data_IF_355701653608
#
_entry.id   IF_355701653608
#
_cell.length_a   1.000
_cell.length_b   1.000
_cell.length_c   1.000
_cell.angle_alpha   90.00
_cell.angle_beta   90.00
_cell.angle_gamma   90.00
#
_symmetry.space_group_name_H-M   'P 1'
#
loop_
_entity.id
_entity.type
_entity.pdbx_description
1 polymer ?
#
# COMPACT_ATOMS: atom_id res chain seq x y z
N UNK A 1 8.16 -17.11 -13.14
CA UNK A 1 7.99 -18.54 -12.96
C UNK A 1 9.68 -18.61 -13.01
N UNK A 2 10.31 -19.40 -11.87
CA UNK A 2 11.85 -19.48 -11.84
C UNK A 2 12.36 -19.94 -13.02
N UNK A 3 13.97 -19.80 -13.35
CA UNK A 3 14.14 -20.22 -14.87
C UNK A 3 15.69 -21.37 -14.86
N UNK A 4 15.66 -22.08 -15.91
CA UNK A 4 16.88 -22.22 -15.57
C UNK A 4 18.52 -21.83 -15.68
N UNK A 5 19.68 -21.68 -14.82
CA UNK A 5 20.50 -20.90 -15.03
C UNK A 5 21.29 -21.11 -16.58
N UNK A 6 21.29 -21.98 -17.29
CA UNK A 6 21.70 -22.46 -18.48
C UNK A 6 20.36 -22.83 -19.41
N UNK A 7 20.77 -23.21 -20.59
CA UNK A 7 19.89 -24.11 -21.43
C UNK A 7 20.02 -25.55 -21.20
N UNK A 8 21.67 -26.05 -20.94
CA UNK A 8 22.14 -27.12 -20.16
C UNK A 8 22.06 -27.43 -19.00
N UNK A 9 21.95 -26.78 -18.33
CA UNK A 9 21.19 -26.59 -16.53
C UNK A 9 19.93 -27.84 -16.33
N UNK A 10 20.59 -29.06 -15.57
CA UNK A 10 19.34 -29.38 -15.02
C UNK A 10 18.47 -29.59 -14.20
N UNK A 11 18.55 -28.06 -13.47
CA UNK A 11 17.70 -27.36 -12.25
C UNK A 11 17.29 -25.94 -12.58
N UNK A 12 15.76 -26.08 -12.24
CA UNK A 12 15.26 -24.76 -11.93
C UNK A 12 16.00 -24.15 -10.72
N UNK A 13 15.58 -22.46 -11.06
CA UNK A 13 15.99 -21.93 -9.32
C UNK A 13 14.74 -22.25 -8.23
N UNK A 14 15.40 -22.32 -7.16
CA UNK A 14 14.80 -22.29 -5.92
C UNK A 14 14.19 -21.14 -4.90
N UNK A 15 13.37 -20.35 -5.24
CA UNK A 15 13.44 -19.75 -4.15
C UNK A 15 13.33 -19.60 -3.07
N UNK A 16 14.30 -18.61 -2.37
CA UNK A 16 14.73 -18.48 -1.34
C UNK A 16 15.06 -17.21 -0.58
N UNK A 17 15.77 -17.08 1.17
CA UNK A 17 15.70 -15.68 1.36
C UNK A 17 17.20 -14.96 1.27
N UNK A 18 18.21 -15.65 0.23
CA UNK A 18 19.13 -15.09 -0.70
C UNK A 18 19.49 -15.73 -1.55
N UNK A 19 20.13 -14.69 -2.62
CA UNK A 19 20.09 -15.51 -3.68
C UNK A 19 21.69 -16.33 -3.65
N UNK A 20 21.97 -17.73 -3.91
CA UNK A 20 23.07 -18.15 -4.09
C UNK A 20 23.96 -18.79 -5.30
N UNK A 21 22.57 -18.96 -5.87
CA UNK A 21 22.75 -19.98 -7.15
C UNK A 21 24.35 -19.58 -8.10
N UNK A 22 24.99 -19.85 -8.90
CA UNK A 22 26.01 -19.72 -9.18
C UNK A 22 26.79 -21.06 -9.89
N UNK A 23 27.73 -21.74 -10.40
CA UNK A 23 28.26 -22.70 -11.58
C UNK A 23 28.73 -23.39 -10.04
N UNK A 24 28.07 -24.56 -9.54
CA UNK A 24 27.45 -25.43 -8.60
C UNK A 24 26.67 -26.07 -8.73
N UNK A 25 27.20 -27.59 -7.78
CA UNK A 25 25.79 -28.64 -8.33
C UNK A 25 24.93 -28.43 -7.00
N UNK A 26 24.83 -28.34 -5.85
CA UNK A 26 24.37 -27.79 -4.44
C UNK A 26 23.66 -26.38 -4.56
N UNK A 27 24.17 -25.13 -5.40
CA UNK A 27 23.72 -24.00 -5.16
C UNK A 27 22.68 -23.91 -6.13
N UNK A 28 21.15 -23.30 -5.71
CA UNK A 28 20.22 -23.05 -6.19
C UNK A 28 18.99 -22.20 -6.32
N UNK A 29 19.96 -21.56 -5.09
CA UNK A 29 18.59 -20.50 -4.36
C UNK A 29 18.81 -19.34 -5.07
N UNK A 30 17.63 -18.91 -5.40
CA UNK A 30 17.10 -17.13 -6.00
C UNK A 30 16.15 -16.30 -4.78
N UNK A 31 16.82 -15.37 -4.87
CA UNK A 31 15.41 -14.66 -4.10
C UNK A 31 14.64 -13.28 -4.82
N UNK A 32 15.36 -13.55 -6.43
CA UNK A 32 14.71 -12.97 -7.59
C UNK A 32 13.57 -13.45 -8.09
N UNK A 33 12.93 -13.12 -8.03
CA UNK A 33 11.58 -12.93 -8.67
C UNK A 33 11.60 -13.38 -10.18
N UNK A 34 11.27 -15.11 -10.61
CA UNK A 34 11.84 -15.34 -12.09
C UNK A 34 13.28 -16.00 -11.90
N UNK A 35 14.14 -15.69 -11.14
CA UNK A 35 15.24 -15.64 -11.28
C UNK A 35 15.73 -17.40 -11.60
N UNK A 36 17.11 -17.56 -11.54
CA UNK A 36 17.45 -18.95 -12.58
C UNK A 36 18.39 -19.69 -10.99
N UNK A 37 18.64 -20.93 -11.10
CA UNK A 37 18.96 -21.83 -10.59
C UNK A 37 20.45 -21.78 -11.75
N UNK A 38 21.07 -23.06 -10.73
CA UNK A 38 22.39 -23.16 -10.84
C UNK A 38 22.66 -23.22 -12.63
N UNK A 39 23.87 -22.85 -12.45
CA UNK A 39 24.15 -22.39 -14.37
C UNK A 39 25.46 -23.81 -14.51
N UNK A 40 25.48 -24.70 -13.41
CA UNK A 40 26.20 -26.02 -13.22
C UNK A 40 25.14 -27.37 -14.32
N UNK A 41 26.36 -27.61 -15.34
CA UNK A 41 25.72 -28.51 -16.10
C UNK A 41 25.47 -29.98 -16.26
N UNK A 42 25.58 -30.54 -15.50
CA UNK A 42 26.07 -31.87 -14.82
C UNK A 42 24.52 -31.86 -13.84
N UNK A 43 24.67 -32.94 -13.23
CA UNK A 43 23.02 -33.76 -12.42
C UNK A 43 23.28 -32.57 -10.94
N UNK A 44 22.78 -32.35 -10.25
CA UNK A 44 22.31 -31.60 -8.79
C UNK A 44 22.35 -32.55 -8.08
N UNK A 45 22.50 -31.89 -6.75
CA UNK A 45 22.92 -33.04 -5.51
C UNK A 45 21.02 -32.70 -5.04
N UNK A 46 20.48 -31.81 -5.12
CA UNK A 46 19.01 -31.91 -5.03
C UNK A 46 18.69 -31.29 -6.34
N UNK A 47 18.23 -31.68 -7.37
CA UNK A 47 17.13 -31.51 -9.01
C UNK A 47 15.95 -30.69 -8.15
N UNK A 48 15.69 -29.66 -8.70
CA UNK A 48 14.58 -29.11 -9.10
C UNK A 48 13.62 -29.14 -10.45
N UNK A 49 13.15 -30.36 -10.84
CA UNK A 49 12.73 -30.46 -12.07
C UNK A 49 11.54 -29.65 -12.47
N UNK A 50 10.93 -28.79 -11.62
CA UNK A 50 9.70 -28.56 -12.01
C UNK A 50 10.40 -26.78 -11.41
N UNK A 51 9.68 -25.49 -12.71
CA UNK A 51 9.63 -24.33 -12.13
C UNK A 51 8.83 -23.71 -10.88
N UNK A 52 9.14 -23.11 -10.00
CA UNK A 52 8.79 -22.50 -8.80
C UNK A 52 7.95 -21.17 -9.51
N UNK A 53 6.66 -21.06 -9.31
CA UNK A 53 5.66 -19.56 -9.69
C UNK A 53 5.50 -18.85 -8.09
N UNK A 54 4.61 -17.75 -8.78
CA UNK A 54 4.49 -16.98 -7.68
C UNK A 54 3.98 -17.01 -6.25
N UNK A 55 3.45 -18.09 -6.30
CA UNK A 55 2.89 -18.46 -4.59
C UNK A 55 4.20 -18.95 -4.36
N UNK A 56 5.24 -19.42 -4.54
CA UNK A 56 6.57 -19.89 -3.92
C UNK A 56 7.54 -18.55 -4.20
N UNK A 57 7.31 -17.78 -4.12
CA UNK A 57 8.18 -16.45 -4.20
C UNK A 57 7.61 -16.03 -3.00
N UNK A 58 6.38 -15.83 -2.92
CA UNK A 58 6.04 -15.13 -1.71
C UNK A 58 5.94 -16.10 -0.06
N UNK A 59 5.40 -17.35 -0.31
CA UNK A 59 6.03 -18.01 0.72
C UNK A 59 7.49 -18.35 1.38
N UNK A 60 8.21 -17.95 0.16
CA UNK A 60 9.92 -18.60 0.68
C UNK A 60 10.88 -17.36 0.68
N UNK A 61 10.48 -16.14 -0.05
CA UNK A 61 11.36 -15.46 -0.28
C UNK A 61 10.87 -13.80 0.52
N UNK A 62 9.34 -13.39 0.24
CA UNK A 62 9.12 -12.38 1.00
C UNK A 62 8.93 -11.86 2.57
N UNK A 63 9.24 -13.50 3.25
CA UNK A 63 9.28 -14.05 4.76
C UNK A 63 10.09 -12.14 5.39
N UNK A 64 8.99 -12.17 6.58
CA UNK A 64 9.61 -10.85 7.32
C UNK A 64 9.98 -9.70 6.26
N UNK A 65 9.27 -9.05 5.20
CA UNK A 65 9.82 -8.04 5.19
C UNK A 65 10.96 -8.29 4.01
N UNK A 66 11.28 -9.31 3.59
CA UNK A 66 12.74 -8.99 3.41
C UNK A 66 12.72 -9.27 1.85
N UNK A 67 13.61 -9.26 0.71
CA UNK A 67 13.71 -9.20 -0.69
C UNK A 67 12.45 -8.19 -1.18
N UNK A 68 11.90 -7.42 -0.51
CA UNK A 68 11.38 -6.26 -1.35
C UNK A 68 11.56 -4.82 -1.15
N UNK A 69 11.98 -4.21 -2.41
CA UNK A 69 11.26 -4.27 -3.60
C UNK A 69 12.48 -4.73 -4.61
N UNK A 70 13.49 -4.94 -3.83
CA UNK A 70 15.30 -5.27 -4.17
C UNK A 70 15.47 -6.58 -3.39
N UNK A 71 16.04 -7.97 -3.88
CA UNK A 71 16.24 -9.06 -3.81
C UNK A 71 17.65 -8.81 -2.89
N UNK A 72 18.07 -10.18 -2.71
CA UNK A 72 19.11 -9.90 -1.64
C UNK A 72 20.01 -11.53 -2.33
N UNK A 73 21.52 -10.88 -2.19
CA UNK A 73 22.27 -11.85 -3.04
C UNK A 73 22.99 -12.23 -2.65
N UNK A 74 24.27 -13.42 -2.23
CA UNK A 74 25.54 -13.65 -1.90
C UNK A 74 26.51 -12.89 -2.75
N UNK A 75 27.61 -12.58 -2.21
CA UNK A 75 28.38 -11.64 -3.15
C UNK A 75 29.20 -12.52 -4.71
N UNK A 76 29.20 -13.78 -4.09
CA UNK A 76 29.67 -14.44 -5.67
C UNK A 76 28.85 -15.43 -6.37
N UNK A 77 27.40 -15.21 -6.10
CA UNK A 77 26.21 -15.95 -7.03
C UNK A 77 26.32 -14.80 -7.97
N UNK A 78 25.38 -15.78 -9.28
CA UNK A 78 25.89 -15.22 -10.19
C UNK A 78 24.95 -14.04 -10.73
N UNK A 79 23.57 -14.64 -10.43
CA UNK A 79 23.03 -13.39 -10.45
C UNK A 79 23.23 -12.52 -9.00
N UNK A 80 23.41 -10.96 -9.40
CA UNK A 80 23.15 -10.10 -8.13
C UNK A 80 22.32 -9.30 -8.29
N UNK A 81 21.95 -8.89 -7.33
CA UNK A 81 21.05 -7.96 -6.81
C UNK A 81 21.04 -6.51 -7.43
N UNK A 82 19.60 -6.29 -8.05
CA UNK A 82 19.66 -4.93 -8.54
C UNK A 82 18.60 -4.04 -7.84
N UNK A 83 19.03 -2.47 -7.75
CA UNK A 83 18.08 -1.86 -7.20
C UNK A 83 16.26 -1.82 -8.05
N UNK A 84 15.60 -2.44 -6.80
CA UNK A 84 14.05 -2.66 -7.44
C UNK A 84 13.53 -3.59 -8.04
N UNK A 85 14.84 -4.71 -8.49
CA UNK A 85 14.52 -5.83 -9.27
C UNK A 85 13.35 -6.74 -9.13
N UNK A 86 12.91 -6.66 -8.07
CA UNK A 86 12.12 -7.97 -7.83
C UNK A 86 10.62 -7.00 -8.47
N UNK A 87 10.28 -5.74 -7.85
CA UNK A 87 9.32 -4.97 -8.47
C UNK A 87 9.27 -4.87 -9.52
N UNK A 88 10.61 -4.58 -10.14
CA UNK A 88 10.65 -4.50 -11.97
C UNK A 88 10.22 -5.80 -12.34
N UNK A 89 10.32 -7.25 -11.91
CA UNK A 89 10.18 -7.93 -12.38
C UNK A 89 8.82 -8.56 -12.41
N UNK A 90 8.09 -8.40 -11.30
CA UNK A 90 7.15 -8.74 -11.10
C UNK A 90 6.51 -7.61 -11.88
N UNK A 91 6.26 -6.43 -12.05
CA UNK A 91 5.73 -5.48 -12.61
C UNK A 91 5.68 -5.81 -14.39
N UNK A 92 7.06 -6.40 -15.04
CA UNK A 92 6.76 -7.43 -15.75
C UNK A 92 6.15 -8.16 -16.35
N UNK A 93 6.40 -9.31 -15.69
CA UNK A 93 5.09 -10.44 -16.03
C UNK A 93 3.90 -9.99 -15.72
N UNK A 94 3.51 -9.12 -15.16
CA UNK A 94 1.99 -8.47 -14.65
C UNK A 94 1.89 -8.04 -16.24
N UNK A 95 2.35 -7.14 -16.80
CA UNK A 95 2.26 -6.43 -18.44
C UNK A 95 2.57 -7.65 -19.43
N UNK A 96 3.03 -8.75 -19.71
CA UNK A 96 3.20 -9.75 -20.03
C UNK A 96 2.14 -10.84 -19.86
N UNK A 97 1.19 -10.62 -19.14
CA UNK A 97 -0.02 -11.50 -19.08
C UNK A 97 -1.31 -10.91 -20.50
N UNK A 98 -1.37 -12.24 -20.97
CA UNK A 98 -2.59 -12.06 -21.85
C UNK A 98 -3.98 -11.50 -21.19
N UNK A 99 -5.46 -10.96 -21.92
CA UNK A 99 -6.62 -10.68 -21.79
C UNK A 99 -7.23 -11.45 -20.53
N UNK A 100 -7.07 -12.45 -21.22
CA UNK A 100 -7.72 -13.79 -20.15
C UNK A 100 -7.05 -13.51 -18.37
N UNK A 101 -5.73 -13.93 -18.78
CA UNK A 101 -5.20 -13.64 -17.30
C UNK A 101 -4.75 -12.39 -16.36
N UNK A 102 -4.80 -11.19 -17.52
CA UNK A 102 -4.91 -10.16 -16.93
C UNK A 102 -6.34 -9.55 -16.01
N UNK A 103 -7.79 -10.16 -16.59
CA UNK A 103 -8.64 -10.08 -16.06
C UNK A 103 -9.12 -11.29 -14.48
N UNK A 104 -8.55 -12.70 -14.72
CA UNK A 104 -7.73 -13.26 -13.90
C UNK A 104 -7.25 -12.16 -12.59
N UNK A 105 -6.00 -12.08 -12.74
CA UNK A 105 -4.98 -11.48 -11.66
C UNK A 105 -5.81 -10.28 -11.50
N UNK A 106 -6.37 -9.20 -12.19
CA UNK A 106 -7.38 -8.19 -11.68
C UNK A 106 -8.17 -8.74 -10.45
N UNK A 107 -9.11 -9.73 -10.88
CA UNK A 107 -10.14 -10.11 -9.72
C UNK A 107 -9.40 -10.36 -8.96
N UNK A 108 -8.33 -11.19 -8.43
CA UNK A 108 -7.72 -11.71 -7.25
C UNK A 108 -7.07 -10.33 -6.65
N UNK A 109 -6.87 -9.80 -7.50
CA UNK A 109 -5.80 -8.21 -6.85
C UNK A 109 -7.68 -7.26 -6.39
N UNK A 110 -8.62 -7.47 -6.99
CA UNK A 110 -9.51 -6.73 -6.35
C UNK A 110 -10.46 -7.73 -5.21
N UNK A 111 -10.41 -8.67 -5.14
CA UNK A 111 -10.55 -9.93 -3.80
C UNK A 111 -9.48 -9.52 -2.73
N UNK A 112 -8.13 -8.99 -3.13
CA UNK A 112 -7.62 -9.15 -1.73
C UNK A 112 -7.82 -7.26 -1.07
N UNK A 113 -8.03 -6.11 -1.84
CA UNK A 113 -8.31 -5.25 -1.68
C UNK A 113 -9.97 -5.05 -0.78
N UNK A 114 -11.09 -5.95 -1.14
CA UNK A 114 -11.93 -6.47 -0.31
C UNK A 114 -11.74 -6.63 1.54
N UNK A 115 -10.39 -7.46 1.95
CA UNK A 115 -9.81 -7.40 2.90
C UNK A 115 -9.38 -6.18 3.46
N UNK A 116 -9.29 -4.85 2.92
CA UNK A 116 -9.00 -3.70 3.30
C UNK A 116 -10.38 -2.99 3.61
N UNK A 117 -10.68 -3.01 4.73
CA UNK A 117 -11.80 -2.44 5.25
C UNK A 117 -12.05 -0.68 4.78
N UNK A 118 -12.99 -0.83 3.55
CA UNK A 118 -13.12 0.41 2.84
C UNK A 118 -14.15 1.19 4.46
N UNK A 119 -13.73 1.52 5.38
CA UNK A 119 -14.26 2.76 5.59
C UNK A 119 -14.46 3.67 4.89
N UNK A 120 -15.77 3.58 4.67
CA UNK A 120 -16.24 5.04 3.67
C UNK A 120 -16.54 6.13 4.66
N UNK A 121 -15.83 6.62 4.98
CA UNK A 121 -16.07 8.19 4.92
C UNK A 121 -16.81 8.60 4.05
N UNK A 122 -18.35 8.41 4.98
CA UNK A 122 -19.37 8.63 4.13
C UNK A 122 -19.72 10.48 4.97
N UNK A 123 -19.27 11.18 4.12
CA UNK A 123 -18.70 12.08 4.29
C UNK A 123 -18.43 13.19 5.76
N UNK A 124 -17.24 14.10 6.37
CA UNK A 124 -17.03 14.69 6.94
C UNK A 124 -18.62 16.07 6.72
N UNK A 125 -19.98 15.77 7.96
CA UNK A 125 -20.71 16.93 7.56
C UNK A 125 -20.85 17.70 8.89
N UNK A 126 -19.76 18.05 9.12
CA UNK A 126 -19.32 18.95 10.52
C UNK A 126 -19.93 20.42 9.46
N UNK A 127 -20.88 20.38 9.37
CA UNK A 127 -21.23 21.95 8.79
C UNK A 127 -21.50 22.93 10.02
N UNK A 128 -20.79 23.58 10.42
CA UNK A 128 -20.58 24.37 11.49
C UNK A 128 -21.53 25.39 11.19
N UNK A 129 -22.58 25.59 11.72
CA UNK A 129 -23.37 27.02 11.13
C UNK A 129 -23.22 28.08 12.47
N UNK A 130 -22.56 29.23 12.39
CA UNK A 130 -22.28 30.38 13.20
C UNK A 130 -23.60 31.11 12.50
N UNK A 131 -24.55 31.56 13.38
CA UNK A 131 -25.57 32.70 13.18
C UNK A 131 -25.09 34.16 14.33
N UNK A 132 -24.44 35.25 13.79
CA UNK A 132 -23.74 36.15 14.43
C UNK A 132 -25.52 37.37 14.57
N UNK A 133 -25.98 37.61 15.73
CA UNK A 133 -27.48 38.60 15.95
C UNK A 133 -26.62 39.38 16.25
N UNK A 134 -26.16 40.93 15.56
CA UNK A 134 -26.06 42.14 15.98
C UNK A 134 -26.87 42.71 16.14
N UNK A 135 -27.51 44.05 17.52
CA UNK A 135 -28.39 44.99 17.62
C UNK A 135 -27.19 46.37 17.88
N UNK A 136 -28.01 47.15 17.04
CA UNK A 136 -27.52 48.52 16.81
C UNK A 136 -29.03 49.07 18.14
N UNK A 137 -27.93 49.01 19.38
CA UNK A 137 -28.68 49.93 20.33
C UNK A 137 -29.05 51.22 19.89
N UNK A 138 -29.67 51.78 19.26
CA UNK A 138 -30.04 53.32 18.92
C UNK A 138 -30.48 53.62 20.31
N UNK A 139 -29.39 54.16 21.03
CA UNK A 139 -30.29 54.90 22.29
C UNK A 139 -30.11 56.41 21.10
N UNK A 140 -31.59 57.35 21.42
CA UNK A 140 -31.55 58.79 21.56
C UNK A 140 -30.61 59.34 22.32
N UNK A 141 -29.57 59.83 21.89
CA UNK A 141 -28.75 61.14 22.85
C UNK A 141 -27.46 61.34 22.86
N UNK A 142 -26.49 60.02 22.33
CA UNK A 142 -25.38 60.09 22.48
C UNK A 142 -24.66 59.54 21.06
N UNK A 143 -23.49 60.35 20.32
CA UNK A 143 -22.97 60.60 19.50
C UNK A 143 -22.10 59.67 18.93
N UNK A 144 -22.46 58.31 19.71
CA UNK A 144 -21.02 57.27 19.70
C UNK A 144 -22.57 55.85 19.41
N UNK A 145 -22.52 54.75 18.77
CA UNK A 145 -23.44 53.69 18.50
C UNK A 145 -22.75 52.63 19.06
N UNK A 146 -22.59 52.09 20.74
CA UNK A 146 -22.51 50.94 20.91
C UNK A 146 -22.86 49.60 20.10
N UNK A 147 -21.89 49.23 19.39
CA UNK A 147 -22.40 47.87 18.17
C UNK A 147 -21.90 46.94 19.31
N UNK A 148 -22.98 45.95 19.34
CA UNK A 148 -22.92 45.04 20.21
C UNK A 148 -23.23 43.52 19.33
N UNK A 149 -22.59 42.43 19.40
CA UNK A 149 -22.74 41.33 18.31
C UNK A 149 -22.57 40.12 19.06
N UNK A 150 -24.02 39.28 19.53
CA UNK A 150 -24.00 38.11 20.07
C UNK A 150 -23.52 36.93 19.09
N UNK A 151 -22.57 35.88 19.17
CA UNK A 151 -22.40 35.02 18.19
C UNK A 151 -23.36 33.65 18.88
N UNK A 152 -23.75 32.97 18.25
CA UNK A 152 -24.42 31.27 18.54
C UNK A 152 -23.69 30.53 17.78
N UNK A 153 -22.73 29.51 18.27
CA UNK A 153 -22.30 29.05 17.66
C UNK A 153 -22.43 27.45 17.70
N UNK A 154 -22.99 26.72 16.95
CA UNK A 154 -22.96 25.06 17.60
C UNK A 154 -22.09 24.38 16.21
N UNK A 155 -22.14 23.32 16.90
CA UNK A 155 -20.92 22.11 16.10
C UNK A 155 -22.06 20.84 15.59
N UNK A 156 -22.55 21.06 14.04
CA UNK A 156 -23.63 19.80 14.44
C UNK A 156 -22.72 18.43 13.92
N UNK A 157 -22.87 17.16 14.76
CA UNK A 157 -21.90 16.20 15.11
C UNK A 157 -23.05 15.10 14.76
N UNK A 158 -23.85 14.76 13.81
CA UNK A 158 -24.84 13.97 13.26
C UNK A 158 -24.18 12.88 12.78
N UNK A 159 -24.24 11.66 13.35
CA UNK A 159 -24.29 10.43 13.00
C UNK A 159 -25.97 9.78 12.84
N UNK A 160 -25.89 9.56 11.77
CA UNK A 160 -27.36 8.88 11.24
C UNK A 160 -28.03 7.67 12.09
N UNK A 161 -28.67 8.36 12.98
CA UNK A 161 -30.09 7.78 13.14
C UNK A 161 -30.50 8.22 14.54
N UNK A 162 -31.49 9.02 14.19
CA UNK A 162 -32.71 9.42 14.95
C UNK A 162 -32.05 10.24 16.34
N UNK A 163 -31.03 10.80 16.86
CA UNK A 163 -30.75 11.52 18.26
C UNK A 163 -29.99 13.15 17.39
N UNK A 164 -30.59 13.72 17.51
CA UNK A 164 -29.48 15.21 17.55
C UNK A 164 -29.08 15.96 19.04
N UNK A 165 -27.82 15.61 19.13
CA UNK A 165 -27.64 16.12 20.28
C UNK A 165 -26.86 17.45 19.98
N UNK A 166 -27.37 18.73 20.30
CA UNK A 166 -26.72 20.18 19.99
C UNK A 166 -26.16 20.47 21.20
N UNK A 167 -24.68 20.78 21.43
CA UNK A 167 -23.45 21.59 22.52
C UNK A 167 -23.69 23.01 21.76
N UNK A 168 -24.23 23.67 22.89
CA UNK A 168 -24.76 25.52 22.47
C UNK A 168 -22.93 25.96 23.40
N UNK A 169 -22.29 26.55 22.54
CA UNK A 169 -21.18 27.25 22.45
C UNK A 169 -21.67 29.18 22.07
N UNK A 170 -21.30 29.60 23.92
CA UNK A 170 -21.56 30.80 23.48
C UNK A 170 -20.31 31.91 23.59
N UNK A 171 -20.35 32.84 23.23
CA UNK A 171 -18.97 33.62 22.71
C UNK A 171 -19.32 34.73 23.00
N UNK A 172 -19.13 35.74 23.85
CA UNK A 172 -19.46 37.47 23.75
C UNK A 172 -18.26 38.26 23.30
N UNK A 173 -18.16 38.68 22.21
CA UNK A 173 -17.56 39.62 22.15
C UNK A 173 -18.10 41.31 22.09
N UNK A 174 -17.39 42.08 23.19
CA UNK A 174 -17.31 43.30 22.64
C UNK A 174 -16.27 43.94 22.50
N UNK A 175 -16.18 44.64 21.22
CA UNK A 175 -14.76 45.35 20.60
C UNK A 175 -15.48 46.82 21.36
N UNK A 176 -14.16 47.03 22.23
CA UNK A 176 -14.18 48.91 22.59
C UNK A 176 -13.22 49.27 21.73
N UNK A 177 -13.86 50.39 20.92
CA UNK A 177 -12.75 51.36 19.64
C UNK A 177 -12.45 52.05 21.11
#
# INVERSE_FOLDING_TARGET
MTKKGSSNANSYGVYAEETDAKNDQAKRGTALCGGHGSTHTSGQTAAQTTPQVLRDFAENTLKDGKNWPTSTAAKDAVQQAKQNDNANAVATDLVALNREEKTIVAGLLAKTIEGGEVVEIRAVSSTSVMVNACYDLLSEGLGVVPYACVGLGGNFVGVVDEYSTIRPSLTLYARRK
#
